data_IF_391300423207
#
_entry.id   IF_391300423207
#
_cell.length_a   1.000
_cell.length_b   1.000
_cell.length_c   1.000
_cell.angle_alpha   90.00
_cell.angle_beta   90.00
_cell.angle_gamma   90.00
#
_symmetry.space_group_name_H-M   'P 1'
#
loop_
_entity.id
_entity.type
_entity.pdbx_description
1 polymer ?
#
# COMPACT_ATOMS: atom_id res chain seq x y z
N UNK A 1 14.13 -1.45 3.67
CA UNK A 1 15.60 -1.61 3.81
C UNK A 1 15.80 -0.11 4.48
N UNK A 2 16.11 0.03 5.66
CA UNK A 2 16.76 1.00 6.36
C UNK A 2 17.82 0.93 6.33
N UNK A 3 18.87 0.93 5.43
CA UNK A 3 20.28 0.57 5.32
C UNK A 3 20.62 2.16 5.21
N UNK A 4 21.48 2.81 6.06
CA UNK A 4 21.98 4.43 6.41
C UNK A 4 21.36 4.46 7.10
N UNK A 5 19.95 5.08 8.27
CA UNK A 5 18.97 5.35 8.79
C UNK A 5 18.95 4.73 10.39
N UNK A 6 20.22 3.99 10.24
CA UNK A 6 20.39 3.15 11.99
C UNK A 6 20.32 5.00 12.95
N UNK A 7 20.93 5.68 12.47
CA UNK A 7 21.32 6.71 13.43
C UNK A 7 20.45 7.58 13.80
N UNK A 8 19.10 7.48 12.92
CA UNK A 8 18.08 7.81 13.49
C UNK A 8 16.98 7.46 14.94
N UNK A 9 18.02 6.21 15.37
CA UNK A 9 17.22 6.02 16.33
C UNK A 9 18.73 5.74 17.68
N UNK A 10 18.70 5.82 19.09
CA UNK A 10 18.89 6.16 20.19
C UNK A 10 19.27 4.57 20.62
N UNK A 11 18.71 3.70 19.85
CA UNK A 11 18.43 1.99 20.70
C UNK A 11 19.38 1.13 19.26
N UNK A 12 19.08 -0.18 19.68
CA UNK A 12 19.61 -0.97 18.59
C UNK A 12 18.77 -1.39 17.12
N UNK A 13 19.33 -0.97 16.36
CA UNK A 13 18.27 -1.60 15.06
C UNK A 13 18.31 -3.05 14.58
N UNK A 14 17.14 -3.87 15.02
CA UNK A 14 17.72 -5.29 14.59
C UNK A 14 16.78 -5.55 13.88
N UNK A 15 17.16 -5.98 12.48
CA UNK A 15 16.50 -6.63 10.65
C UNK A 15 16.23 -7.45 11.02
N UNK A 16 14.75 -7.55 10.76
CA UNK A 16 13.98 -9.09 10.93
C UNK A 16 14.05 -9.35 8.91
N UNK A 17 14.20 -10.52 8.79
CA UNK A 17 14.01 -10.92 7.28
C UNK A 17 12.66 -10.99 6.51
N UNK A 18 12.33 -10.44 5.25
CA UNK A 18 11.87 -9.45 4.75
C UNK A 18 10.47 -10.27 4.68
N UNK A 19 10.50 -11.93 5.04
CA UNK A 19 9.30 -12.81 5.12
C UNK A 19 9.13 -13.40 6.16
N UNK A 20 9.72 -12.61 7.55
CA UNK A 20 9.28 -12.67 8.94
C UNK A 20 8.02 -12.22 9.32
N UNK A 21 7.16 -11.27 8.80
CA UNK A 21 6.22 -10.37 8.55
C UNK A 21 5.29 -10.46 7.92
N UNK A 22 4.89 -11.73 7.15
CA UNK A 22 3.64 -11.76 6.37
C UNK A 22 2.01 -11.34 6.87
N UNK A 23 1.39 -10.87 5.61
CA UNK A 23 0.05 -10.49 6.01
C UNK A 23 -0.69 -11.41 6.46
N UNK A 24 -1.75 -11.40 6.99
CA UNK A 24 -2.78 -12.25 7.56
C UNK A 24 -3.79 -11.79 6.31
N UNK A 25 -4.00 -13.11 5.56
CA UNK A 25 -5.37 -13.09 4.80
C UNK A 25 -6.77 -13.48 5.45
N UNK A 26 -7.55 -12.18 4.88
CA UNK A 26 -8.81 -12.42 5.72
C UNK A 26 -9.80 -13.46 5.55
N UNK A 27 -10.03 -13.97 7.17
CA UNK A 27 -10.72 -15.18 6.92
C UNK A 27 -11.44 -15.67 5.85
N UNK A 28 -12.68 -14.55 5.80
CA UNK A 28 -14.33 -14.67 4.84
C UNK A 28 -14.16 -13.85 3.76
N UNK A 29 -12.80 -13.14 3.17
CA UNK A 29 -13.43 -12.47 1.82
C UNK A 29 -12.22 -12.94 0.92
N UNK A 30 -13.28 -14.07 0.11
CA UNK A 30 -12.87 -14.49 -0.71
C UNK A 30 -11.99 -13.38 -2.00
N UNK A 31 -11.22 -13.44 -2.79
CA UNK A 31 -10.68 -12.32 -3.87
C UNK A 31 -11.88 -12.74 -4.95
N UNK A 32 -12.62 -10.96 -5.27
CA UNK A 32 -13.47 -11.10 -6.55
C UNK A 32 -12.44 -11.24 -7.32
N UNK A 33 -12.88 -12.43 -8.35
CA UNK A 33 -11.95 -12.86 -10.07
C UNK A 33 -12.27 -11.35 -10.35
N UNK A 34 -10.75 -11.18 -10.55
CA UNK A 34 -10.32 -9.82 -11.70
C UNK A 34 -10.27 -10.15 -13.02
N UNK A 35 -11.92 -9.35 -13.65
CA UNK A 35 -11.97 -9.73 -15.14
C UNK A 35 -12.06 -8.35 -15.98
N UNK A 36 -10.96 -7.99 -16.17
CA UNK A 36 -10.45 -6.56 -16.32
C UNK A 36 -10.63 -6.87 -17.77
N UNK A 37 -11.96 -5.99 -18.62
CA UNK A 37 -11.35 -5.69 -19.68
C UNK A 37 -10.59 -4.81 -20.52
N UNK A 38 -9.72 -4.81 -21.64
CA UNK A 38 -8.79 -3.34 -21.45
C UNK A 38 -9.18 -2.59 -21.63
N UNK A 39 -8.51 -1.04 -20.87
CA UNK A 39 -9.38 0.37 -21.21
C UNK A 39 -9.39 0.76 -22.83
N UNK A 40 -8.14 -0.02 -23.55
CA UNK A 40 -8.55 0.61 -25.05
C UNK A 40 -9.75 -0.30 -25.58
N UNK A 41 -9.93 -1.48 -24.99
CA UNK A 41 -11.27 -2.39 -26.15
C UNK A 41 -12.61 -1.34 -25.01
N UNK A 42 -12.49 -0.54 -23.96
CA UNK A 42 -13.66 0.06 -23.32
C UNK A 42 -13.87 1.30 -23.77
N UNK A 43 -12.59 2.02 -24.38
CA UNK A 43 -12.62 3.38 -24.75
C UNK A 43 -13.16 3.39 -25.94
N UNK A 44 -13.03 2.30 -27.06
CA UNK A 44 -13.48 1.88 -28.66
C UNK A 44 -14.55 1.69 -28.01
N UNK A 45 -15.29 1.01 -27.55
CA UNK A 45 -16.61 0.82 -27.46
C UNK A 45 -17.31 2.32 -27.22
N UNK A 46 -17.49 2.84 -26.22
CA UNK A 46 -17.84 4.08 -26.05
C UNK A 46 -17.02 5.46 -26.89
N UNK A 47 -17.59 5.75 -28.27
CA UNK A 47 -17.48 6.24 -29.20
C UNK A 47 -17.68 7.79 -29.16
N UNK A 48 -18.84 8.09 -28.08
CA UNK A 48 -19.10 9.48 -27.86
C UNK A 48 -18.50 10.24 -27.08
N UNK A 49 -18.00 9.92 -25.94
CA UNK A 49 -16.66 10.29 -25.17
C UNK A 49 -15.89 10.14 -24.68
N UNK A 50 -14.45 10.54 -24.16
CA UNK A 50 -13.36 9.54 -23.92
C UNK A 50 -13.46 9.40 -22.05
N UNK A 51 -13.38 8.13 -21.61
CA UNK A 51 -13.30 7.46 -20.73
C UNK A 51 -12.19 7.94 -19.90
N UNK A 52 -12.17 8.71 -18.66
CA UNK A 52 -11.27 8.82 -17.77
C UNK A 52 -10.72 8.01 -17.48
N UNK A 53 -9.37 7.94 -16.74
CA UNK A 53 -8.57 6.42 -16.56
C UNK A 53 -8.81 6.54 -15.00
N UNK A 54 -9.22 5.80 -14.29
CA UNK A 54 -9.55 5.87 -13.14
C UNK A 54 -8.64 5.64 -11.97
N UNK A 55 -8.27 6.37 -10.80
CA UNK A 55 -7.29 6.32 -10.03
C UNK A 55 -7.47 6.21 -8.33
N UNK A 56 -7.63 4.79 -7.97
CA UNK A 56 -8.14 4.62 -6.66
C UNK A 56 -7.10 5.34 -5.74
N UNK A 57 -7.58 6.33 -4.69
CA UNK A 57 -6.90 6.20 -3.51
C UNK A 57 -7.81 5.70 -2.35
N UNK A 58 -6.87 4.50 -2.16
CA UNK A 58 -7.83 3.60 -0.86
C UNK A 58 -6.80 4.21 0.99
N UNK A 59 -7.12 5.02 1.29
CA UNK A 59 -6.71 5.70 2.43
C UNK A 59 -7.79 5.93 3.32
N UNK A 60 -6.90 6.26 4.67
CA UNK A 60 -8.15 6.87 5.95
C UNK A 60 -7.95 7.49 5.86
N UNK A 61 -8.55 8.52 6.24
CA UNK A 61 -8.97 9.65 6.46
C UNK A 61 -7.97 10.37 6.93
N UNK A 62 -6.96 9.98 7.93
CA UNK A 62 -5.90 10.67 8.44
C UNK A 62 -4.92 11.17 7.29
N UNK A 63 -4.99 10.12 6.33
CA UNK A 63 -3.70 10.55 5.29
C UNK A 63 -3.82 11.63 4.30
N UNK A 64 -4.75 12.10 3.79
CA UNK A 64 -4.99 13.00 3.21
C UNK A 64 -5.25 14.38 3.56
N UNK A 65 -4.21 14.52 3.19
CA UNK A 65 -3.40 16.23 3.50
C UNK A 65 -3.53 16.94 2.53
N UNK A 66 -3.26 18.39 2.29
CA UNK A 66 -3.33 18.97 1.43
C UNK A 66 -2.49 19.26 0.50
N UNK A 67 -0.99 18.53 0.89
CA UNK A 67 0.14 18.42 0.01
C UNK A 67 -0.16 17.33 -0.84
N UNK A 68 -0.79 17.07 -0.55
CA UNK A 68 -1.34 14.87 -1.46
C UNK A 68 -2.42 15.21 -2.29
N UNK A 69 -3.54 16.44 -1.88
CA UNK A 69 -4.64 16.76 -2.72
C UNK A 69 -3.88 18.46 -3.92
N UNK A 70 -2.92 19.10 -3.58
CA UNK A 70 -2.33 19.61 -4.30
C UNK A 70 -1.64 18.64 -5.10
N UNK A 71 -0.81 17.65 -5.13
CA UNK A 71 0.04 16.93 -6.02
C UNK A 71 -1.43 16.41 -7.16
N UNK A 72 -2.19 15.37 -6.41
CA UNK A 72 -3.37 15.30 -7.27
C UNK A 72 -4.15 16.06 -8.06
N UNK A 73 -4.15 17.05 -7.79
CA UNK A 73 -4.60 18.45 -8.72
C UNK A 73 -3.50 18.58 -9.75
N UNK A 74 -2.25 18.82 -9.94
CA UNK A 74 -0.98 19.03 -10.44
C UNK A 74 -1.16 17.99 -11.62
N UNK A 75 -1.30 16.83 -11.23
CA UNK A 75 -1.21 15.53 -12.03
C UNK A 75 -2.65 15.98 -12.94
N UNK A 76 -3.99 16.17 -12.11
CA UNK A 76 -5.08 16.04 -12.91
C UNK A 76 -4.78 17.17 -14.50
N UNK A 77 -3.84 18.74 -13.44
CA UNK A 77 -4.03 19.82 -14.39
C UNK A 77 -2.98 19.23 -15.67
N UNK A 78 -2.10 18.12 -15.56
CA UNK A 78 -0.95 17.90 -16.46
C UNK A 78 -1.35 16.78 -17.24
N UNK A 79 -1.93 16.12 -16.68
CA UNK A 79 -1.99 15.55 -17.71
C UNK A 79 -3.32 14.77 -19.13
N UNK A 80 -2.84 14.59 -20.18
CA UNK A 80 -2.73 14.79 -21.86
C UNK A 80 -4.57 13.79 -21.89
N UNK A 81 -4.42 13.19 -20.52
CA UNK A 81 -6.44 12.11 -20.83
C UNK A 81 -6.80 12.19 -19.63
N UNK A 82 -8.13 12.53 -19.43
CA UNK A 82 -9.41 12.48 -18.66
C UNK A 82 -8.52 11.73 -17.44
N UNK A 83 -8.72 12.76 -16.32
CA UNK A 83 -8.57 11.05 -15.17
C UNK A 83 -9.18 11.42 -13.91
N UNK A 84 -9.75 10.26 -13.46
CA UNK A 84 -10.65 10.64 -12.31
C UNK A 84 -10.07 9.81 -11.12
N UNK A 85 -9.60 10.72 -10.04
CA UNK A 85 -9.50 10.24 -8.60
C UNK A 85 -10.69 10.00 -8.12
N UNK A 86 -10.57 8.32 -7.50
CA UNK A 86 -11.89 7.56 -7.01
C UNK A 86 -11.54 7.17 -5.47
N UNK A 87 -11.17 7.95 -4.55
CA UNK A 87 -11.14 8.40 -2.98
C UNK A 87 -12.05 7.15 -2.17
N UNK A 88 -11.74 5.79 -1.26
CA UNK A 88 -12.10 5.01 -0.53
C UNK A 88 -11.62 5.16 0.78
N UNK A 89 -12.20 5.81 1.12
CA UNK A 89 -12.15 6.53 2.61
C UNK A 89 -12.59 5.87 4.26
N UNK A 90 -12.01 4.10 3.95
CA UNK A 90 -12.25 3.50 4.71
C UNK A 90 -13.49 3.64 5.79
N UNK A 91 -13.46 4.10 7.15
CA UNK A 91 -14.78 4.24 7.73
C UNK A 91 -15.25 5.65 8.40
N UNK A 92 -14.87 6.33 7.37
CA UNK A 92 -15.48 7.66 7.03
C UNK A 92 -16.42 7.85 6.70
N UNK A 93 -17.07 8.49 8.13
CA UNK A 93 -18.83 8.59 8.09
C UNK A 93 -19.07 10.04 8.80
N UNK A 94 -20.36 10.31 8.53
CA UNK A 94 -20.91 11.65 8.90
C UNK A 94 -20.27 12.85 8.38
N UNK A 95 -20.20 13.83 9.26
CA UNK A 95 -19.41 14.98 9.41
C UNK A 95 -18.32 15.05 8.54
N UNK A 96 -17.62 14.22 9.35
CA UNK A 96 -16.43 13.65 8.50
C UNK A 96 -16.00 13.60 7.35
N UNK A 97 -16.96 12.79 6.32
CA UNK A 97 -16.89 12.25 5.28
C UNK A 97 -17.06 13.79 4.48
N UNK A 98 -18.36 14.16 5.38
CA UNK A 98 -18.65 15.55 4.21
C UNK A 98 -17.52 16.53 4.74
N UNK A 99 -17.01 16.52 5.26
CA UNK A 99 -15.77 17.54 5.61
C UNK A 99 -14.65 17.63 4.88
N UNK A 100 -14.61 16.20 4.26
CA UNK A 100 -13.40 15.59 3.42
C UNK A 100 -14.37 15.53 2.06
N UNK A 101 -14.91 15.06 1.88
CA UNK A 101 -16.14 15.40 0.05
C UNK A 101 -15.42 17.17 0.21
N UNK A 102 -15.73 18.14 0.80
CA UNK A 102 -16.15 19.41 0.51
C UNK A 102 -14.33 19.87 0.15
N UNK A 103 -13.89 19.08 1.05
CA UNK A 103 -12.13 19.61 1.17
C UNK A 103 -11.89 18.82 -0.06
N UNK A 104 -11.56 17.62 -0.42
CA UNK A 104 -11.27 17.24 -1.95
C UNK A 104 -12.07 17.87 -2.88
N UNK A 105 -13.19 18.10 -3.13
CA UNK A 105 -13.95 18.85 -4.10
C UNK A 105 -13.19 20.45 -4.00
N UNK A 106 -13.36 20.97 -3.46
CA UNK A 106 -12.66 22.47 -3.36
C UNK A 106 -11.02 22.17 -4.33
N UNK A 107 -10.42 21.08 -4.76
CA UNK A 107 -9.32 20.82 -5.25
C UNK A 107 -9.56 20.16 -6.23
N UNK A 108 -10.55 19.03 -6.29
CA UNK A 108 -10.33 17.58 -7.52
C UNK A 108 -11.94 17.75 -7.42
N UNK A 109 -12.45 18.58 -8.57
CA UNK A 109 -14.45 19.17 -8.11
C UNK A 109 -14.34 17.48 -9.04
N UNK A 110 -13.90 16.79 -9.96
CA UNK A 110 -14.14 15.52 -10.29
C UNK A 110 -14.20 14.38 -10.01
N UNK A 111 -13.27 14.79 -8.41
CA UNK A 111 -13.08 13.45 -7.94
C UNK A 111 -14.31 12.54 -7.65
N UNK A 112 -14.52 11.25 -7.38
CA UNK A 112 -15.18 10.43 -6.64
C UNK A 112 -14.87 10.13 -5.26
N UNK A 113 -16.06 10.94 -4.04
CA UNK A 113 -15.51 10.57 -2.69
C UNK A 113 -16.71 9.60 -2.03
N UNK A 114 -16.00 8.23 -2.09
CA UNK A 114 -16.53 6.94 -1.68
C UNK A 114 -16.80 6.83 -0.20
N UNK A 115 -18.18 6.64 0.58
CA UNK A 115 -17.83 6.15 2.05
C UNK A 115 -17.89 4.88 1.98
N UNK A 116 -17.77 4.46 3.45
CA UNK A 116 -17.85 3.03 4.04
C UNK A 116 -19.12 2.15 2.86
N UNK A 117 -18.16 0.94 2.59
CA UNK A 117 -18.64 0.26 1.73
C UNK A 117 -18.40 -1.71 2.25
N UNK A 118 -19.35 -2.21 2.16
CA UNK A 118 -19.28 -3.87 2.10
C UNK A 118 -17.94 -4.06 1.34
N UNK A 119 -16.95 -5.16 1.64
CA UNK A 119 -15.44 -5.22 0.84
C UNK A 119 -15.88 -5.71 -0.02
N UNK A 120 -16.86 -6.50 -0.69
CA UNK A 120 -17.19 -7.23 -2.03
C UNK A 120 -17.16 -6.03 -2.30
N UNK A 121 -18.36 -5.12 -2.36
CA UNK A 121 -18.46 -3.52 -2.93
C UNK A 121 -17.30 -3.04 -3.05
N UNK A 122 -16.08 -3.17 -2.33
CA UNK A 122 -15.13 -2.15 -2.47
C UNK A 122 -14.46 -3.19 -2.91
N UNK A 123 -14.43 -3.82 -3.23
CA UNK A 123 -13.34 -4.97 -3.92
C UNK A 123 -14.04 -4.54 -5.93
N UNK A 124 -15.08 -4.66 -5.59
CA UNK A 124 -15.48 -4.02 -6.87
C UNK A 124 -15.16 -2.75 -7.63
N UNK A 125 -15.74 -2.05 -6.57
CA UNK A 125 -15.10 -0.77 -6.77
C UNK A 125 -13.78 -0.44 -7.43
N UNK A 126 -12.65 -1.25 -6.84
CA UNK A 126 -11.70 -1.48 -7.10
C UNK A 126 -11.18 -1.62 -8.93
N UNK A 127 -11.54 -2.87 -8.98
CA UNK A 127 -11.43 -3.52 -10.12
C UNK A 127 -12.13 -2.48 -11.39
N UNK A 128 -13.04 -1.25 -10.81
CA UNK A 128 -13.28 0.11 -11.84
C UNK A 128 -12.24 0.51 -12.29
N UNK A 129 -11.00 0.87 -11.28
CA UNK A 129 -10.02 1.71 -11.48
C UNK A 129 -8.71 1.10 -12.65
N UNK A 130 -7.68 2.43 -13.00
CA UNK A 130 -6.51 1.07 -13.68
C UNK A 130 -5.69 1.19 -13.09
N UNK A 131 -5.45 2.10 -11.89
CA UNK A 131 -4.15 2.30 -11.16
C UNK A 131 -4.69 2.38 -10.16
N UNK A 132 -3.67 2.92 -8.89
CA UNK A 132 -3.92 3.50 -7.88
C UNK A 132 -2.46 4.38 -7.42
N UNK A 133 -2.84 5.41 -5.80
CA UNK A 133 -1.42 6.12 -5.90
C UNK A 133 -1.96 6.19 -4.07
N UNK A 134 -0.60 6.02 -3.58
CA UNK A 134 -0.17 5.72 -2.36
C UNK A 134 -0.36 7.07 -1.45
N UNK A 135 -1.03 7.58 -0.98
CA UNK A 135 -0.91 9.05 0.02
C UNK A 135 0.48 8.58 0.57
N UNK A 136 1.19 10.43 0.78
CA UNK A 136 1.98 11.05 1.73
C UNK A 136 2.08 11.70 2.96
N UNK A 137 2.68 11.59 3.69
CA UNK A 137 3.85 10.97 4.16
C UNK A 137 3.73 10.06 4.46
N UNK A 138 2.53 9.59 5.02
CA UNK A 138 2.89 8.23 5.75
C UNK A 138 2.15 7.10 4.60
N UNK A 139 2.66 5.51 5.16
CA UNK A 139 2.72 4.50 4.58
C UNK A 139 0.67 4.62 3.94
N UNK A 140 0.61 3.44 3.16
CA UNK A 140 -0.78 2.86 2.77
C UNK A 140 -0.51 1.53 3.29
N UNK A 141 -0.04 0.85 3.04
CA UNK A 141 0.51 -0.88 3.77
C UNK A 141 -0.69 -1.47 3.36
N UNK A 142 -2.09 -1.70 4.02
CA UNK A 142 -3.28 -2.31 3.47
C UNK A 142 -4.21 -1.74 2.25
N UNK A 143 -3.78 -0.55 2.02
CA UNK A 143 -4.34 -0.29 0.75
C UNK A 143 -3.65 -0.50 -0.39
N UNK A 144 -2.43 -0.24 -0.63
CA UNK A 144 -1.53 -1.28 -1.52
C UNK A 144 -1.59 -2.63 -1.51
N UNK A 145 -1.95 -3.10 -0.61
CA UNK A 145 -2.22 -4.54 -0.48
C UNK A 145 -3.74 -5.02 -1.42
N UNK A 146 -4.82 -3.97 -1.11
CA UNK A 146 -6.07 -4.24 -1.25
C UNK A 146 -6.24 -3.99 -3.32
N UNK A 147 -5.07 -2.94 -3.21
CA UNK A 147 -5.18 -2.91 -4.77
C UNK A 147 -4.11 -3.67 -5.25
N UNK A 148 -3.12 -4.25 -5.17
CA UNK A 148 -2.67 -5.12 -6.25
C UNK A 148 -2.90 -6.31 -5.61
N UNK A 149 -4.19 -6.42 -5.15
CA UNK A 149 -4.80 -7.92 -5.22
C UNK A 149 -5.91 -8.09 -5.87
N UNK A 150 -5.85 -7.11 -6.66
CA UNK A 150 -6.94 -6.38 -7.34
C UNK A 150 -6.02 -6.35 -9.22
N UNK A 151 -4.95 -6.66 -8.73
CA UNK A 151 -4.13 -6.01 -10.23
C UNK A 151 -3.64 -4.81 -10.46
N UNK A 152 -4.23 -3.94 -9.69
CA UNK A 152 -4.01 -2.45 -9.77
C UNK A 152 -2.04 -2.14 -10.01
N UNK A 153 -1.88 -1.64 -10.88
CA UNK A 153 -0.33 -0.64 -10.22
C UNK A 153 -0.57 0.39 -9.59
N UNK A 154 0.23 0.77 -9.11
CA UNK A 154 0.19 2.35 -8.61
C UNK A 154 2.02 3.35 -8.19
N UNK A 155 1.73 4.09 -7.95
CA UNK A 155 3.10 4.53 -7.28
C UNK A 155 3.31 5.19 -5.75
N UNK A 156 4.22 4.99 -5.51
CA UNK A 156 4.53 5.61 -3.68
C UNK A 156 5.69 6.93 -4.01
N UNK A 157 5.45 7.31 -2.59
CA UNK A 157 6.81 7.97 -2.41
C UNK A 157 7.45 7.61 -1.16
N UNK A 158 8.26 7.27 -1.17
CA UNK A 158 9.57 7.16 -0.45
C UNK A 158 10.46 8.33 0.14
N UNK A 159 10.94 8.29 1.33
CA UNK A 159 11.89 9.37 1.97
C UNK A 159 12.84 8.74 2.84
N UNK A 160 13.23 9.72 3.41
CA UNK A 160 14.31 9.52 4.89
C UNK A 160 13.93 8.83 6.05
N UNK A 161 12.50 9.23 6.35
CA UNK A 161 11.87 8.74 7.34
C UNK A 161 11.35 7.17 7.36
N UNK A 162 11.12 6.16 8.34
CA UNK A 162 11.37 4.97 8.49
C UNK A 162 9.19 5.09 8.45
N UNK A 163 8.58 5.44 8.31
CA UNK A 163 7.09 5.62 7.76
C UNK A 163 6.78 5.73 6.18
N UNK A 164 7.92 6.49 5.58
CA UNK A 164 7.81 6.01 3.91
C UNK A 164 8.29 5.03 3.45
N UNK A 165 8.99 3.94 3.95
CA UNK A 165 9.86 2.52 3.31
C UNK A 165 8.81 1.52 3.04
N UNK A 166 7.69 1.73 4.08
CA UNK A 166 6.84 0.26 4.51
C UNK A 166 6.10 -0.30 3.22
N UNK A 167 5.91 0.91 2.35
CA UNK A 167 4.98 1.00 0.74
C UNK A 167 6.03 0.71 -0.06
N UNK A 168 6.94 1.10 -0.23
CA UNK A 168 8.41 1.15 -1.00
C UNK A 168 9.14 -0.64 -1.10
N UNK A 169 9.16 -1.32 0.09
CA UNK A 169 9.43 -2.54 0.54
C UNK A 169 8.25 -3.40 -0.17
N UNK A 170 6.98 -3.60 -0.42
CA UNK A 170 5.84 -3.91 -0.88
C UNK A 170 6.05 -4.18 -2.09
N UNK A 171 6.52 -2.80 -2.77
CA UNK A 171 6.52 -2.89 -4.21
C UNK A 171 8.00 -3.62 -4.68
N UNK A 172 8.96 -3.59 -4.15
CA UNK A 172 10.11 -4.04 -4.55
C UNK A 172 9.61 -5.60 -3.98
N UNK A 173 9.04 -6.36 -2.86
CA UNK A 173 8.50 -7.22 -2.65
C UNK A 173 7.92 -7.76 -3.95
N UNK A 174 7.12 -7.25 -4.56
CA UNK A 174 5.94 -7.73 -5.89
C UNK A 174 6.78 -7.60 -6.89
N UNK A 175 8.15 -6.93 -6.59
CA UNK A 175 9.24 -6.87 -8.07
C UNK A 175 8.36 -5.70 -9.03
N UNK A 176 7.84 -4.75 -8.55
CA UNK A 176 7.17 -3.68 -9.21
C UNK A 176 8.38 -2.75 -9.37
N UNK A 177 8.29 -1.73 -10.78
CA UNK A 177 9.11 -1.01 -11.35
C UNK A 177 10.02 0.07 -10.31
N UNK A 178 11.07 0.30 -10.08
CA UNK A 178 11.77 1.19 -9.30
C UNK A 178 11.14 2.20 -9.75
N UNK A 179 10.65 2.80 -10.57
CA UNK A 179 9.92 4.23 -11.16
C UNK A 179 9.03 4.45 -10.90
N UNK A 180 8.24 3.35 -10.13
CA UNK A 180 6.75 3.48 -9.09
C UNK A 180 7.71 3.64 -7.43
N UNK A 181 8.27 3.44 -7.46
CA UNK A 181 9.11 4.09 -5.95
C UNK A 181 9.62 5.58 -6.04
N UNK A 182 8.71 6.73 -6.26
CA UNK A 182 9.34 8.13 -6.05
C UNK A 182 10.11 8.42 -4.53
N UNK A 183 11.23 9.02 -5.69
CA UNK A 183 11.95 9.97 -4.08
C UNK A 183 11.54 10.97 -4.07
N UNK A 184 10.60 11.84 -4.68
CA UNK A 184 9.96 13.30 -3.88
C UNK A 184 8.54 13.76 -5.28
N UNK A 185 7.96 14.74 -4.96
CA UNK A 185 6.60 15.04 -5.55
C UNK A 185 6.71 15.28 -6.95
N UNK A 186 8.13 15.66 -7.91
CA UNK A 186 7.92 15.33 -9.04
C UNK A 186 8.33 14.22 -9.39
N UNK A 187 9.00 13.39 -9.12
CA UNK A 187 8.79 12.09 -9.47
C UNK A 187 7.69 11.26 -9.01
N UNK A 188 7.28 11.05 -8.19
CA UNK A 188 5.88 11.03 -7.82
C UNK A 188 4.35 11.56 -9.14
N UNK A 189 4.76 12.73 -9.34
CA UNK A 189 4.11 13.03 -10.37
C UNK A 189 4.29 12.38 -12.15
N UNK A 190 5.50 12.62 -12.34
CA UNK A 190 5.97 11.95 -13.78
C UNK A 190 5.79 10.34 -13.43
N UNK A 191 5.86 9.38 -12.47
CA UNK A 191 5.18 8.11 -12.55
C UNK A 191 4.05 7.92 -12.77
N UNK A 192 3.40 8.99 -12.04
CA UNK A 192 1.54 8.48 -11.90
C UNK A 192 1.24 9.14 -13.63
N UNK A 193 1.74 9.89 -13.96
CA UNK A 193 1.07 10.81 -15.68
C UNK A 193 1.79 9.65 -16.85
N UNK A 194 2.93 8.41 -15.99
CA UNK A 194 3.15 7.55 -17.04
C UNK A 194 2.17 6.26 -17.45
N UNK A 195 1.68 6.12 -15.92
CA UNK A 195 0.81 5.21 -15.76
C UNK A 195 -0.44 5.67 -16.45
N UNK A 196 -1.05 6.46 -16.23
CA UNK A 196 -2.13 7.41 -16.88
C UNK A 196 -2.20 7.18 -18.03
N UNK A 197 -1.08 8.06 -18.97
CA UNK A 197 -0.78 8.08 -20.67
C UNK A 197 -0.60 6.80 -20.88
N UNK A 198 0.09 6.03 -20.46
CA UNK A 198 1.27 5.03 -20.95
C UNK A 198 0.14 3.47 -20.80
N UNK A 199 -1.18 3.42 -22.12
CA UNK A 199 -2.06 2.71 -21.73
C UNK A 199 -1.46 0.87 -21.92
N UNK A 200 -0.48 0.58 -22.70
CA UNK A 200 0.15 -0.52 -22.97
C UNK A 200 1.11 -0.87 -21.60
N UNK A 201 2.25 0.23 -21.12
CA UNK A 201 2.94 0.05 -20.15
C UNK A 201 1.87 -0.43 -19.19
N UNK A 202 0.87 0.21 -18.48
CA UNK A 202 -0.51 0.01 -17.51
C UNK A 202 -0.62 -1.24 -17.41
N UNK A 203 -1.12 -1.61 -18.72
CA UNK A 203 -1.93 -2.75 -19.02
C UNK A 203 -0.93 -4.24 -18.62
N UNK A 204 0.53 -3.63 -19.19
CA UNK A 204 1.89 -5.12 -18.84
C UNK A 204 1.57 -5.11 -17.93
N UNK A 205 1.75 -4.03 -16.80
CA UNK A 205 1.92 -4.04 -15.08
C UNK A 205 0.65 -4.64 -14.55
N UNK A 206 -0.47 -4.36 -14.58
CA UNK A 206 -1.84 -5.10 -14.65
C UNK A 206 -1.55 -6.75 -15.11
N UNK A 207 -0.85 -7.04 -15.93
CA UNK A 207 -1.26 -8.55 -16.32
C UNK A 207 0.48 -9.14 -15.21
N UNK A 208 1.15 -8.78 -15.30
CA UNK A 208 2.01 -8.97 -14.42
C UNK A 208 1.65 -9.31 -12.88
N UNK A 209 0.78 -8.58 -12.35
CA UNK A 209 -0.06 -8.29 -10.81
C UNK A 209 -0.76 -9.31 -10.93
N UNK A 210 -1.95 -9.82 -12.21
CA UNK A 210 -2.89 -10.79 -12.12
C UNK A 210 -2.02 -12.21 -12.52
N UNK A 211 -0.60 -12.33 -13.19
CA UNK A 211 -0.16 -13.66 -13.60
C UNK A 211 0.95 -14.28 -12.41
N UNK A 212 1.50 -13.35 -11.45
CA UNK A 212 2.30 -13.49 -9.98
C UNK A 212 0.96 -13.53 -9.23
N UNK A 213 1.78 -15.05 -8.14
CA UNK A 213 0.83 -15.64 -7.13
C UNK A 213 1.55 -14.19 -5.79
N UNK A 214 0.33 -12.96 -6.49
CA UNK A 214 0.37 -11.74 -5.35
C UNK A 214 0.01 -12.20 -3.98
N UNK A 215 -1.20 -13.88 -3.56
CA UNK A 215 -1.41 -14.31 -2.66
C UNK A 215 -0.09 -14.47 -1.80
N UNK A 216 0.60 -15.34 -2.47
CA UNK A 216 1.90 -16.03 -2.02
C UNK A 216 2.69 -15.00 -1.68
N UNK A 217 2.78 -13.97 -2.23
CA UNK A 217 4.08 -13.01 -1.77
C UNK A 217 3.42 -12.59 -0.82
N UNK A 218 2.29 -12.18 -0.27
CA UNK A 218 1.82 -11.18 1.05
C UNK A 218 1.49 -11.82 1.71
N UNK A 219 1.01 -13.20 1.98
CA UNK A 219 0.61 -13.91 2.71
C UNK A 219 1.32 -15.23 3.31
N UNK A 220 1.64 -15.92 2.35
CA UNK A 220 3.39 -16.75 2.58
C UNK A 220 4.75 -16.10 3.57
N UNK A 221 4.98 -16.77 4.37
CA UNK A 221 6.38 -16.23 4.88
C UNK A 221 6.56 -17.03 6.17
N UNK A 222 7.52 -16.58 6.99
CA UNK A 222 8.23 -17.19 7.77
C UNK A 222 8.25 -16.81 9.23
N UNK A 223 7.20 -16.72 9.70
CA UNK A 223 6.59 -15.51 10.98
C UNK A 223 7.63 -16.19 12.05
N UNK A 224 8.42 -17.85 12.50
CA UNK A 224 9.03 -18.18 12.74
C UNK A 224 10.46 -17.33 13.51
N UNK A 225 11.11 -16.86 11.92
CA UNK A 225 12.15 -15.79 11.92
C UNK A 225 12.19 -15.09 12.74
N UNK A 226 11.05 -14.45 12.97
CA UNK A 226 10.71 -13.09 14.12
C UNK A 226 11.16 -13.78 14.99
N UNK A 227 10.17 -14.85 15.39
CA UNK A 227 10.62 -14.85 16.83
C UNK A 227 11.86 -15.48 17.22
N UNK A 228 12.55 -16.29 16.62
CA UNK A 228 14.15 -16.55 16.55
C UNK A 228 14.71 -15.48 17.29
N UNK A 229 14.67 -14.48 16.51
CA UNK A 229 15.35 -12.96 16.15
C UNK A 229 14.77 -12.12 17.70
N UNK A 230 13.66 -12.47 18.42
CA UNK A 230 13.19 -11.78 19.29
C UNK A 230 14.25 -12.74 20.49
N UNK A 231 13.69 -13.89 20.62
CA UNK A 231 14.53 -14.73 21.44
C UNK A 231 15.80 -14.74 21.58
N UNK A 232 16.73 -14.51 20.80
CA UNK A 232 18.18 -14.55 20.50
C UNK A 232 18.63 -13.06 21.32
N UNK A 233 17.70 -11.78 20.83
CA UNK A 233 18.13 -10.82 21.61
C UNK A 233 17.87 -10.73 23.04
N UNK A 234 16.77 -11.31 23.28
CA UNK A 234 16.09 -11.42 24.34
C UNK A 234 17.32 -12.24 25.68
N UNK A 235 17.45 -13.14 25.00
CA UNK A 235 19.61 -13.56 25.55
C UNK A 235 20.39 -13.39 25.57
N UNK A 236 20.34 -12.34 24.41
CA UNK A 236 21.34 -11.18 25.30
C UNK A 236 21.44 -10.27 26.00
N UNK A 237 20.35 -10.07 26.54
CA UNK A 237 20.10 -8.96 27.21
C UNK A 237 19.65 -9.52 28.64
N UNK A 238 19.74 -10.63 28.67
CA UNK A 238 19.00 -11.33 30.34
C UNK A 238 20.81 -11.36 30.75
N UNK A 239 20.18 -10.09 32.18
CA UNK A 239 21.57 -10.48 33.36
C UNK A 239 21.68 -12.23 33.41
N UNK A 240 23.32 -11.86 33.76
CA UNK A 240 23.44 -13.26 33.66
C UNK A 240 23.39 -14.48 34.88
N UNK A 241 22.54 -13.49 36.38
CA UNK A 241 21.79 -14.08 37.58
C UNK A 241 20.75 -14.89 37.36
N UNK A 242 19.87 -14.44 35.98
CA UNK A 242 18.69 -15.12 35.81
C UNK A 242 18.80 -16.63 35.81
N UNK A 243 19.92 -17.59 35.36
CA UNK A 243 20.54 -18.18 34.77
C UNK A 243 20.59 -19.32 35.94
N UNK A 244 21.32 -18.80 37.03
CA UNK A 244 21.87 -19.77 37.98
C UNK A 244 20.82 -20.25 39.01
N UNK A 245 19.70 -19.06 39.16
CA UNK A 245 18.79 -19.95 40.24
C UNK A 245 17.55 -20.91 39.73
N UNK A 246 17.99 -21.02 38.66
CA UNK A 246 16.75 -22.61 37.99
C UNK A 246 17.20 -23.95 38.17
N UNK A 247 18.36 -23.96 38.38
CA UNK A 247 19.07 -25.12 38.94
C UNK A 247 19.10 -25.75 40.27
N UNK A 248 18.77 -24.47 41.05
CA UNK A 248 18.62 -24.74 42.83
C UNK A 248 17.51 -25.31 43.25
N UNK A 249 16.33 -25.51 42.43
CA UNK A 249 15.36 -25.45 42.82
C UNK A 249 14.71 -27.04 42.68
N UNK A 250 15.32 -27.98 41.98
CA UNK A 250 15.12 -29.20 41.77
C UNK A 250 15.46 -30.34 42.58
N UNK A 251 16.61 -30.32 43.54
CA UNK A 251 17.29 -31.22 44.69
C UNK A 251 16.55 -31.15 45.83
N UNK A 252 15.38 -30.61 46.13
CA UNK A 252 14.76 -30.73 47.74
C UNK A 252 12.78 -31.38 47.49
N UNK A 253 13.28 -31.78 47.20
CA UNK A 253 11.45 -32.81 47.56
C UNK A 253 11.65 -34.00 47.09
N UNK A 254 12.70 -34.76 47.91
CA UNK A 254 13.07 -36.17 48.46
C UNK A 254 13.58 -36.48 49.33
N UNK A 255 13.66 -36.00 50.40
CA UNK A 255 13.43 -36.86 52.14
C UNK A 255 12.62 -37.20 52.68
#
# INVERSE_FOLDING_TARGET
DLVGEESCFSETVIRVPADAMPFVPPADVRRVPVTRTSFLTRQQAQWREPLPVRVAVCASVMKINPNFLATLAEIERRSRVAVRFCFYMGFAQGLTLDYLRNAIHAVLPGAEVNAHMPVQAYQSALNSCELFVSPFPYWNMNGVVDAVRQGLPGVCLTGPEVHSHIDEGLFRRLRLPEELIATGYEAYIRAVLRLVEEHEWREMLQHQLQDSDVEQVLFEGHPEKFADVISDVWQQHLPFDAASERVGTSQRLSS
#
